data_IF_775493503434
#
_entry.id   IF_775493503434
#
_cell.length_a   1.000
_cell.length_b   1.000
_cell.length_c   1.000
_cell.angle_alpha   90.00
_cell.angle_beta   90.00
_cell.angle_gamma   90.00
#
_symmetry.space_group_name_H-M   'P 1'
#
loop_
_entity.id
_entity.type
_entity.pdbx_description
1 polymer ?
#
# COMPACT_ATOMS: atom_id res chain seq x y z
N UNK A 1 43.96 24.26 61.66
CA UNK A 1 44.84 24.69 60.74
C UNK A 1 45.29 23.69 59.73
N UNK A 2 44.59 23.52 58.96
CA UNK A 2 44.51 23.38 57.99
C UNK A 2 45.56 22.76 56.85
N UNK A 3 45.25 22.27 55.84
CA UNK A 3 44.02 21.74 54.82
C UNK A 3 45.26 20.69 54.04
N UNK A 4 44.58 19.35 53.43
CA UNK A 4 44.45 19.64 51.85
C UNK A 4 45.42 19.27 51.01
N UNK A 5 45.65 18.47 50.15
CA UNK A 5 45.16 17.40 49.44
C UNK A 5 44.87 16.19 48.41
N UNK A 6 43.92 15.73 48.26
CA UNK A 6 43.96 14.87 47.72
C UNK A 6 44.04 14.58 45.81
N UNK A 7 44.84 13.81 45.36
CA UNK A 7 45.08 13.68 43.92
C UNK A 7 43.84 12.55 43.58
N UNK A 8 42.30 13.17 42.84
CA UNK A 8 41.55 12.57 42.45
C UNK A 8 41.86 12.24 41.30
N UNK A 9 42.31 10.99 40.38
CA UNK A 9 42.47 10.54 39.37
C UNK A 9 40.71 10.34 38.54
N UNK A 10 40.88 11.18 37.50
CA UNK A 10 40.19 11.42 36.53
C UNK A 10 39.32 9.95 36.13
N UNK A 11 38.46 9.82 36.04
CA UNK A 11 36.98 8.88 35.40
C UNK A 11 37.11 9.06 34.06
N UNK A 12 37.35 8.11 33.60
CA UNK A 12 37.23 7.89 32.01
C UNK A 12 35.53 7.35 31.91
N UNK A 13 34.78 7.89 31.31
CA UNK A 13 33.26 7.19 30.57
C UNK A 13 33.86 6.24 30.29
N UNK A 14 33.25 5.02 30.49
CA UNK A 14 33.11 4.21 29.55
C UNK A 14 32.14 4.27 28.37
N UNK A 15 32.61 3.74 27.41
CA UNK A 15 31.86 3.82 25.86
C UNK A 15 30.62 2.70 26.04
N UNK A 16 29.25 3.47 25.53
CA UNK A 16 27.97 2.55 25.65
C UNK A 16 28.82 1.07 24.66
N UNK A 17 28.71 -0.13 25.15
CA UNK A 17 28.65 -1.71 23.86
C UNK A 17 27.52 -1.71 23.78
N UNK A 18 27.25 -1.13 22.64
CA UNK A 18 25.96 -1.67 21.76
C UNK A 18 25.57 -2.88 22.00
N UNK A 19 24.86 -3.69 22.79
CA UNK A 19 24.39 -4.87 22.47
C UNK A 19 23.75 -5.49 21.37
N UNK A 20 24.44 -5.86 20.17
CA UNK A 20 23.80 -6.72 18.81
C UNK A 20 23.28 -8.22 19.10
N UNK A 21 23.11 -8.48 20.10
CA UNK A 21 22.69 -9.80 20.51
C UNK A 21 20.83 -9.82 20.42
N UNK A 22 20.54 -8.76 20.59
CA UNK A 22 18.83 -8.74 20.68
C UNK A 22 18.30 -8.32 19.02
N UNK A 23 19.18 -8.70 18.20
CA UNK A 23 18.79 -8.76 16.72
C UNK A 23 18.16 -9.56 16.13
N UNK A 24 18.96 -11.17 16.98
CA UNK A 24 18.80 -12.19 16.17
C UNK A 24 17.46 -13.46 16.65
N UNK A 25 16.90 -12.62 17.58
CA UNK A 25 15.85 -13.87 18.02
C UNK A 25 14.41 -13.75 17.65
N UNK A 26 13.97 -12.53 16.54
CA UNK A 26 12.64 -12.78 16.09
C UNK A 26 12.97 -13.45 14.63
N UNK A 27 14.11 -14.03 14.47
CA UNK A 27 13.85 -14.45 12.95
C UNK A 27 13.24 -16.20 13.09
N UNK A 28 13.52 -16.81 14.57
CA UNK A 28 13.32 -18.06 14.63
C UNK A 28 11.91 -18.18 14.71
N UNK A 29 10.73 -17.50 15.07
CA UNK A 29 9.62 -17.61 15.02
C UNK A 29 8.77 -17.98 13.98
N UNK A 30 9.31 -17.54 12.77
CA UNK A 30 8.99 -17.61 11.51
C UNK A 30 9.35 -18.95 10.27
N UNK A 31 10.25 -19.11 11.20
CA UNK A 31 10.42 -21.28 10.50
C UNK A 31 9.47 -22.09 11.27
N UNK A 32 8.70 -22.10 11.96
CA UNK A 32 8.27 -22.77 12.47
C UNK A 32 6.60 -23.20 11.97
N UNK A 33 6.05 -22.18 10.75
CA UNK A 33 5.14 -22.18 10.41
C UNK A 33 5.59 -22.69 9.03
N UNK A 34 6.52 -23.33 8.45
CA UNK A 34 7.04 -24.08 7.45
C UNK A 34 6.80 -25.40 6.98
N UNK A 35 5.99 -25.85 8.12
CA UNK A 35 6.22 -27.35 8.15
C UNK A 35 4.44 -27.85 8.49
N UNK A 36 3.59 -27.40 8.08
CA UNK A 36 2.01 -27.82 7.89
C UNK A 36 1.20 -27.46 6.56
N UNK A 37 1.80 -27.35 5.52
CA UNK A 37 1.04 -27.17 4.30
C UNK A 37 1.69 -28.27 2.87
N UNK A 38 2.22 -29.89 3.84
CA UNK A 38 2.65 -30.74 2.57
C UNK A 38 1.92 -31.90 2.90
N UNK A 39 0.72 -31.52 2.14
CA UNK A 39 -0.74 -32.71 2.10
C UNK A 39 -1.89 -32.07 1.43
N UNK A 40 -1.61 -31.50 0.38
CA UNK A 40 -2.66 -31.56 -0.26
C UNK A 40 -2.41 -31.69 -1.62
N UNK A 41 -3.07 -32.84 -2.15
CA UNK A 41 -2.08 -33.10 -3.51
C UNK A 41 -2.97 -32.61 -5.20
N UNK A 42 -2.07 -31.74 -5.90
CA UNK A 42 -2.18 -32.35 -7.68
C UNK A 42 -3.94 -33.12 -7.62
N UNK A 43 -4.39 -31.56 -8.41
CA UNK A 43 -5.77 -32.31 -8.80
C UNK A 43 -6.99 -31.07 -9.24
N UNK A 44 -6.36 -30.35 -9.62
CA UNK A 44 -6.94 -29.23 -11.11
C UNK A 44 -6.18 -28.98 -12.45
N UNK A 45 -6.33 -29.84 -13.49
CA UNK A 45 -5.68 -30.16 -14.70
C UNK A 45 -5.83 -28.32 -15.39
N UNK A 46 -4.83 -27.80 -16.03
CA UNK A 46 -4.90 -27.08 -16.96
C UNK A 46 -5.81 -27.52 -17.91
N UNK A 47 -6.57 -26.34 -18.29
CA UNK A 47 -6.83 -25.28 -19.22
C UNK A 47 -7.94 -24.21 -18.93
N UNK A 48 -7.86 -23.30 -19.53
CA UNK A 48 -8.11 -21.87 -18.65
C UNK A 48 -7.51 -20.48 -19.12
N UNK A 49 -6.26 -20.27 -19.86
CA UNK A 49 -5.64 -19.45 -20.24
C UNK A 49 -5.98 -19.08 -21.62
N UNK A 50 -6.76 -18.39 -22.51
CA UNK A 50 -6.75 -16.37 -22.70
C UNK A 50 -7.94 -15.85 -22.96
N UNK A 51 -9.19 -16.67 -22.67
CA UNK A 51 -10.29 -15.39 -23.04
C UNK A 51 -11.36 -15.11 -22.35
N UNK A 52 -10.53 -14.76 -20.58
CA UNK A 52 -11.73 -14.70 -19.82
C UNK A 52 -12.87 -13.00 -20.02
N UNK A 53 -11.59 -11.89 -21.22
CA UNK A 53 -11.80 -10.61 -21.71
C UNK A 53 -12.73 -10.63 -22.24
N UNK A 54 -13.66 -11.59 -23.09
CA UNK A 54 -14.12 -11.31 -24.31
C UNK A 54 -15.51 -12.31 -24.32
N UNK A 55 -15.68 -12.96 -23.14
CA UNK A 55 -17.20 -13.47 -23.47
C UNK A 55 -18.42 -12.51 -23.55
N UNK A 56 -19.37 -13.23 -24.64
CA UNK A 56 -20.58 -12.42 -24.45
C UNK A 56 -21.41 -13.00 -23.07
N UNK A 57 -22.46 -12.04 -22.94
CA UNK A 57 -23.28 -12.41 -21.63
C UNK A 57 -23.78 -13.38 -22.01
N UNK A 58 -23.89 -14.77 -20.99
CA UNK A 58 -24.65 -16.04 -21.40
C UNK A 58 -24.38 -16.48 -20.48
N UNK A 59 -22.78 -17.31 -20.03
CA UNK A 59 -22.08 -18.63 -19.68
C UNK A 59 -21.06 -17.85 -18.26
N UNK A 60 -22.03 -17.45 -17.26
CA UNK A 60 -21.02 -17.03 -16.27
C UNK A 60 -21.27 -18.30 -14.81
N UNK A 61 -20.10 -18.78 -15.07
CA UNK A 61 -20.19 -19.68 -13.33
C UNK A 61 -18.78 -18.56 -12.77
N UNK A 62 -18.51 -17.71 -12.87
CA UNK A 62 -17.45 -16.97 -12.57
C UNK A 62 -17.37 -15.61 -11.77
N UNK A 63 -19.08 -15.37 -11.27
CA UNK A 63 -19.47 -14.20 -10.71
C UNK A 63 -19.68 -14.59 -9.21
N UNK A 64 -19.21 -15.73 -8.72
CA UNK A 64 -19.95 -15.91 -7.63
C UNK A 64 -19.07 -15.45 -6.09
N UNK A 65 -18.37 -14.61 -6.24
CA UNK A 65 -17.96 -13.52 -5.43
C UNK A 65 -18.07 -12.23 -5.08
N UNK A 66 -18.83 -11.97 -5.80
CA UNK A 66 -19.88 -10.48 -5.76
C UNK A 66 -21.09 -10.61 -4.91
N UNK A 67 -21.50 -11.64 -4.43
CA UNK A 67 -23.06 -11.77 -3.71
C UNK A 67 -23.24 -11.46 -2.37
N UNK A 68 -21.93 -10.96 -1.71
CA UNK A 68 -21.76 -9.45 -0.88
C UNK A 68 -21.73 -8.30 -0.84
N UNK A 69 -21.52 -7.84 -2.55
CA UNK A 69 -21.28 -6.21 -2.31
C UNK A 69 -22.70 -5.07 -2.18
N UNK A 70 -22.69 -4.45 -1.62
CA UNK A 70 -23.94 -3.66 -1.87
C UNK A 70 -23.51 -2.06 -2.40
N UNK A 71 -24.05 -1.62 -3.37
CA UNK A 71 -23.55 -0.38 -4.36
C UNK A 71 -23.76 0.66 -2.96
N UNK A 72 -22.19 1.45 -2.94
CA UNK A 72 -22.28 2.66 -2.88
C UNK A 72 -23.39 4.13 -3.70
N UNK A 73 -23.58 3.79 -4.97
CA UNK A 73 -24.18 4.35 -5.87
C UNK A 73 -25.63 3.39 -6.27
N UNK A 74 -26.26 3.88 -7.03
CA UNK A 74 -27.26 2.96 -7.64
C UNK A 74 -26.59 1.94 -8.68
N UNK A 75 -27.31 0.94 -8.83
CA UNK A 75 -26.78 -0.61 -9.40
C UNK A 75 -25.92 -0.05 -10.30
N UNK A 76 -24.62 0.04 -10.14
CA UNK A 76 -23.75 -0.21 -11.22
C UNK A 76 -23.63 -0.96 -12.52
N UNK A 77 -23.30 -0.43 -13.51
CA UNK A 77 -23.03 -1.51 -14.75
C UNK A 77 -22.03 -2.16 -14.52
N UNK A 78 -21.78 -3.16 -15.36
CA UNK A 78 -20.21 -4.23 -15.52
C UNK A 78 -19.12 -3.17 -16.56
N UNK A 79 -19.96 -2.55 -17.14
CA UNK A 79 -18.67 -1.39 -17.49
C UNK A 79 -18.30 -0.15 -16.79
N UNK A 80 -19.25 0.09 -16.01
CA UNK A 80 -19.15 1.21 -14.83
C UNK A 80 -18.00 0.30 -13.20
N UNK A 81 -18.54 -0.65 -13.19
CA UNK A 81 -17.04 -1.36 -12.37
C UNK A 81 -15.98 -1.22 -12.76
N UNK A 82 -15.90 -2.07 -14.22
CA UNK A 82 -14.70 -2.04 -15.19
C UNK A 82 -13.89 -0.89 -15.09
N UNK A 83 -14.58 0.42 -15.45
CA UNK A 83 -14.17 1.55 -15.73
C UNK A 83 -13.46 2.21 -13.98
N UNK A 84 -14.28 1.88 -12.70
CA UNK A 84 -13.68 2.33 -11.52
C UNK A 84 -12.79 1.55 -11.41
N UNK A 85 -12.32 0.18 -11.81
CA UNK A 85 -11.15 -0.98 -11.48
C UNK A 85 -10.19 -0.18 -11.76
N UNK A 86 -10.18 -0.36 -13.38
CA UNK A 86 -9.17 0.40 -14.23
C UNK A 86 -8.25 1.71 -13.25
N UNK A 87 -9.39 2.74 -13.01
CA UNK A 87 -9.07 4.05 -12.36
C UNK A 87 -8.51 3.73 -11.31
N UNK A 88 -8.41 2.76 -10.33
CA UNK A 88 -7.77 2.71 -9.01
C UNK A 88 -6.68 2.02 -8.97
N UNK A 89 -6.25 0.99 -10.35
CA UNK A 89 -5.23 0.56 -10.92
C UNK A 89 -4.17 1.31 -11.19
N UNK A 90 -4.78 2.87 -12.08
CA UNK A 90 -3.51 2.99 -12.94
C UNK A 90 -3.47 3.92 -11.66
N UNK A 91 -3.97 4.50 -10.39
CA UNK A 91 -3.41 5.41 -9.06
C UNK A 91 -2.79 4.12 -8.31
N UNK A 92 -2.65 3.21 -8.40
CA UNK A 92 -1.62 2.12 -7.31
C UNK A 92 -0.25 2.64 -8.78
N UNK A 93 -0.35 2.34 -9.71
CA UNK A 93 0.80 2.87 -10.77
C UNK A 93 1.51 3.77 -10.56
N UNK A 94 0.46 5.12 -10.71
CA UNK A 94 1.45 6.16 -10.69
C UNK A 94 1.35 6.48 -9.03
N UNK A 95 1.11 5.88 -8.00
CA UNK A 95 1.71 6.57 -6.65
C UNK A 95 3.21 5.41 -6.53
N UNK A 96 3.45 4.18 -7.70
CA UNK A 96 4.18 3.82 -7.54
C UNK A 96 5.42 4.68 -8.31
N UNK A 97 5.16 5.45 -9.65
CA UNK A 97 5.98 5.39 -10.38
C UNK A 97 6.68 7.22 -9.75
N UNK A 98 5.37 8.22 -9.01
CA UNK A 98 6.00 9.22 -7.96
C UNK A 98 6.93 8.76 -7.49
N UNK A 99 6.71 7.54 -6.62
CA UNK A 99 7.43 7.20 -5.45
C UNK A 99 8.82 6.39 -5.77
N UNK A 100 9.10 6.74 -7.33
CA UNK A 100 9.90 5.85 -7.85
C UNK A 100 10.80 4.04 -7.42
N UNK A 101 9.08 3.84 -7.53
CA UNK A 101 8.75 1.80 -7.25
C UNK A 101 9.54 1.48 -8.50
N UNK A 102 10.45 0.54 -8.31
CA UNK A 102 10.64 -0.56 -9.16
C UNK A 102 9.37 -1.50 -9.97
N UNK A 103 9.08 -2.03 -11.24
CA UNK A 103 7.75 -2.79 -11.75
C UNK A 103 7.61 -3.74 -10.97
N UNK A 104 8.38 -4.36 -9.92
CA UNK A 104 8.38 -5.71 -9.33
C UNK A 104 7.05 -4.98 -8.08
N UNK A 105 7.44 -4.12 -7.58
CA UNK A 105 6.65 -3.75 -6.44
C UNK A 105 5.24 -3.24 -6.59
N UNK A 106 5.17 -2.48 -7.66
CA UNK A 106 3.70 -1.56 -8.31
C UNK A 106 3.18 -3.00 -8.84
N UNK A 107 3.30 -4.11 -9.38
CA UNK A 107 2.99 -5.41 -9.90
C UNK A 107 2.47 -6.17 -8.47
N UNK A 108 3.34 -5.96 -7.29
CA UNK A 108 2.69 -6.81 -6.00
C UNK A 108 1.46 -6.02 -5.51
N UNK A 109 1.88 -4.50 -5.07
CA UNK A 109 0.87 -3.86 -5.24
C UNK A 109 -0.23 -3.95 -5.62
N UNK A 110 -0.63 -3.94 -7.28
CA UNK A 110 -1.79 -4.26 -8.30
C UNK A 110 -2.40 -6.02 -7.71
N UNK A 111 -1.12 -6.82 -7.70
CA UNK A 111 -1.45 -8.18 -7.40
C UNK A 111 -2.46 -8.11 -5.93
N UNK A 112 -1.96 -7.13 -4.71
CA UNK A 112 -2.61 -7.63 -3.27
C UNK A 112 -4.02 -6.82 -3.63
N UNK A 113 -4.26 -5.77 -4.38
CA UNK A 113 -5.20 -5.06 -4.90
C UNK A 113 -6.29 -5.99 -5.55
N UNK A 114 -5.95 -6.81 -6.45
CA UNK A 114 -6.95 -7.42 -7.12
C UNK A 114 -7.69 -8.53 -6.38
N UNK A 115 -6.55 -9.09 -5.56
CA UNK A 115 -6.61 -10.37 -4.95
C UNK A 115 -7.60 -9.61 -3.81
N UNK A 116 -7.24 -9.31 -2.98
CA UNK A 116 -8.07 -8.42 -2.07
C UNK A 116 -9.39 -7.74 -1.74
N UNK A 117 -9.46 -6.83 -3.13
CA UNK A 117 -11.03 -6.10 -3.23
C UNK A 117 -11.22 -5.97 -4.63
N UNK A 118 -10.45 -6.49 -5.50
CA UNK A 118 -10.49 -6.60 -7.18
C UNK A 118 -10.17 -5.26 -7.47
N UNK A 119 -9.12 -4.29 -6.85
CA UNK A 119 -9.27 -2.52 -7.25
C UNK A 119 -10.04 -2.08 -7.13
N UNK A 120 -11.11 -2.20 -6.16
CA UNK A 120 -12.39 -1.71 -5.76
C UNK A 120 -11.78 -0.57 -4.46
N UNK A 121 -12.35 0.65 -3.76
CA UNK A 121 -11.93 1.13 -2.96
C UNK A 121 -13.50 0.63 -1.48
N UNK A 122 -13.22 -0.31 -1.22
CA UNK A 122 -13.95 -0.90 0.02
C UNK A 122 -14.46 -0.54 1.23
N UNK A 123 -15.81 -0.25 1.55
CA UNK A 123 -15.93 0.34 2.77
C UNK A 123 -16.65 -1.01 3.88
N UNK A 124 -16.29 -1.40 4.93
CA UNK A 124 -17.25 -1.71 5.53
C UNK A 124 -18.55 -1.56 6.06
N UNK A 125 -19.13 -2.87 6.17
CA UNK A 125 -20.55 -2.63 6.26
C UNK A 125 -21.12 -2.36 7.90
N UNK A 126 -20.05 -2.95 8.45
CA UNK A 126 -19.96 -2.60 10.00
C UNK A 126 -19.27 -1.45 10.32
N UNK A 127 -18.18 -0.72 9.91
CA UNK A 127 -17.78 0.56 10.05
C UNK A 127 -18.33 1.67 9.38
N UNK A 128 -19.57 2.30 9.64
CA UNK A 128 -20.11 3.38 9.01
C UNK A 128 -18.88 4.86 8.69
N UNK A 129 -18.31 4.84 9.20
CA UNK A 129 -17.12 6.20 10.00
C UNK A 129 -16.28 6.61 8.76
N UNK A 130 -15.91 4.70 7.76
CA UNK A 130 -15.23 4.53 6.43
C UNK A 130 -16.26 5.43 5.39
N UNK A 131 -17.39 5.25 5.69
CA UNK A 131 -18.26 6.17 4.45
C UNK A 131 -18.42 7.15 4.69
N UNK A 132 -17.80 8.07 5.66
CA UNK A 132 -17.49 9.56 5.28
C UNK A 132 -16.33 10.00 4.56
N UNK A 133 -15.84 9.22 3.61
CA UNK A 133 -14.74 9.26 2.80
C UNK A 133 -15.37 8.20 1.11
N UNK A 134 -14.72 8.89 0.70
CA UNK A 134 -15.05 8.25 -0.92
C UNK A 134 -15.14 7.10 -1.14
N UNK A 135 -15.86 6.26 -1.24
CA UNK A 135 -15.55 4.71 -1.08
C UNK A 135 -16.51 3.92 -2.74
N UNK A 136 -16.18 3.14 -2.89
CA UNK A 136 -16.61 2.53 -4.51
C UNK A 136 -18.06 1.95 -4.37
N UNK A 137 -17.47 0.84 -2.97
CA UNK A 137 -18.64 -0.46 -2.65
C UNK A 137 -18.64 -0.36 -1.23
N UNK A 138 -19.40 -1.40 -0.78
CA UNK A 138 -19.37 -1.58 0.66
C UNK A 138 -19.60 -3.42 0.50
N UNK A 139 -19.05 -3.56 1.70
CA UNK A 139 -18.92 -5.24 1.69
C UNK A 139 -19.14 -5.67 2.98
N UNK A 140 -18.96 -6.65 3.55
CA UNK A 140 -19.26 -7.85 5.47
C UNK A 140 -18.08 -7.98 5.13
N UNK A 141 -16.85 -7.61 5.18
CA UNK A 141 -15.31 -7.62 5.78
C UNK A 141 -14.74 -6.33 6.11
N UNK A 142 -14.11 -6.62 7.68
CA UNK A 142 -13.60 -5.60 8.02
C UNK A 142 -12.57 -4.78 7.67
N UNK A 143 -11.46 -5.65 6.50
CA UNK A 143 -11.00 -4.44 6.05
C UNK A 143 -11.48 -3.25 5.37
N UNK A 144 -11.19 -2.28 5.15
CA UNK A 144 -10.46 -1.00 4.22
C UNK A 144 -10.03 -0.83 3.16
N UNK A 145 -10.31 -0.06 2.39
CA UNK A 145 -9.36 0.74 1.13
C UNK A 145 -9.46 -0.42 0.10
N UNK A 146 -8.09 0.28 -1.19
CA UNK A 146 -7.70 -0.83 -1.77
C UNK A 146 -7.15 -2.24 -1.83
N UNK A 147 -6.63 -2.27 -0.40
CA UNK A 147 -6.05 -3.36 0.16
C UNK A 147 -6.62 -4.32 1.23
N UNK A 148 -7.87 -3.99 1.46
CA UNK A 148 -8.51 -4.67 2.56
C UNK A 148 -7.97 -4.33 3.67
N UNK A 149 -7.18 -3.89 3.45
CA UNK A 149 -6.57 -3.27 5.27
C UNK A 149 -6.84 -3.35 6.57
N UNK A 150 -6.80 -3.81 7.36
CA UNK A 150 -6.89 -3.46 9.55
C UNK A 150 -6.96 -2.44 9.22
N UNK A 151 -8.68 -1.40 9.86
CA UNK A 151 -8.81 0.11 10.01
C UNK A 151 -7.46 0.13 10.96
N UNK A 152 -6.81 1.41 10.44
CA UNK A 152 -5.70 2.64 11.00
C UNK A 152 -5.84 3.84 11.41
N UNK A 153 -5.71 4.61 10.14
CA UNK A 153 -6.05 5.83 9.68
C UNK A 153 -7.33 5.94 7.97
N UNK A 154 -8.49 5.76 8.74
CA UNK A 154 -9.47 6.11 7.43
C UNK A 154 -8.99 7.05 6.30
N UNK A 155 -8.48 8.22 6.48
CA UNK A 155 -8.07 9.29 5.82
C UNK A 155 -7.26 8.87 4.82
N UNK A 156 -6.11 7.77 5.25
CA UNK A 156 -4.94 7.46 4.28
C UNK A 156 -5.75 6.43 3.13
N UNK A 157 -6.33 5.60 4.48
CA UNK A 157 -6.76 3.78 3.81
C UNK A 157 -8.44 3.90 2.85
N UNK A 158 -8.84 4.88 3.47
CA UNK A 158 -9.72 4.90 2.33
C UNK A 158 -9.83 6.15 0.83
N UNK A 159 -8.66 6.51 0.47
CA UNK A 159 -8.00 7.47 -0.30
C UNK A 159 -7.05 6.47 -1.20
N UNK A 160 -7.24 5.90 -2.23
CA UNK A 160 -6.73 5.34 -3.17
C UNK A 160 -5.27 5.50 -3.64
N UNK A 161 -5.15 7.02 -3.57
CA UNK A 161 -3.49 7.65 -4.17
C UNK A 161 -2.75 7.12 -2.77
N UNK A 162 -3.06 7.89 -1.14
CA UNK A 162 -2.33 7.67 -0.43
C UNK A 162 -2.63 6.58 0.37
N UNK A 163 -3.43 5.96 -0.21
CA UNK A 163 -3.26 4.13 0.67
C UNK A 163 -2.43 3.28 -0.19
N UNK A 164 -2.04 4.18 -1.57
CA UNK A 164 -0.99 3.40 -2.75
C UNK A 164 0.29 3.28 -2.01
N UNK A 165 0.40 4.77 -2.12
CA UNK A 165 1.97 6.03 -1.27
C UNK A 165 2.40 4.97 0.25
N UNK A 166 1.24 4.80 1.58
CA UNK A 166 1.48 3.88 2.52
C UNK A 166 1.68 2.64 2.11
N UNK A 167 1.05 1.64 1.09
CA UNK A 167 1.88 0.48 0.85
C UNK A 167 3.11 0.62 0.25
N UNK A 168 3.41 1.14 -0.62
CA UNK A 168 4.51 1.35 -0.97
C UNK A 168 6.21 1.64 0.24
N UNK A 169 5.80 2.68 1.06
CA UNK A 169 6.53 3.10 2.33
C UNK A 169 6.95 1.26 3.15
N UNK A 170 5.45 0.81 2.91
CA UNK A 170 5.92 -0.55 3.76
C UNK A 170 6.34 -1.00 2.93
N UNK A 171 6.26 -1.13 1.87
CA UNK A 171 7.23 -2.72 1.06
C UNK A 171 8.84 -2.01 1.16
N UNK A 172 9.08 -0.40 0.77
CA UNK A 172 10.36 -0.18 1.41
C UNK A 172 11.02 -0.27 2.27
N UNK A 173 10.12 -0.26 3.95
CA UNK A 173 10.82 -0.94 5.43
C UNK A 173 11.05 -2.37 5.16
N UNK A 174 10.86 -3.18 3.98
CA UNK A 174 11.23 -4.54 4.26
C UNK A 174 12.85 -4.95 3.78
N UNK A 175 13.71 -5.08 4.28
CA UNK A 175 15.14 -4.89 3.96
C UNK A 175 15.17 -5.48 2.78
N UNK A 176 14.69 -6.69 2.08
CA UNK A 176 15.44 -7.70 1.36
C UNK A 176 13.57 -7.68 0.55
N UNK A 177 13.07 -6.72 0.55
CA UNK A 177 11.73 -7.17 -0.57
C UNK A 177 12.28 -6.69 -2.06
N UNK A 178 13.46 -6.43 -2.27
CA UNK A 178 14.10 -6.55 -3.54
C UNK A 178 14.56 -7.76 -4.43
N UNK A 179 14.53 -9.06 -3.57
CA UNK A 179 14.99 -10.44 -3.57
C UNK A 179 13.86 -10.97 -3.72
N UNK A 180 12.54 -10.64 -2.84
CA UNK A 180 11.17 -11.24 -3.44
C UNK A 180 10.68 -11.18 -4.47
N UNK A 181 10.17 -12.61 -4.78
CA UNK A 181 9.11 -12.04 -5.94
C UNK A 181 8.20 -11.63 -5.75
N UNK A 182 7.15 -11.21 -7.12
CA UNK A 182 6.14 -10.51 -6.77
C UNK A 182 4.97 -10.56 -5.36
N UNK A 183 4.35 -12.44 -5.84
CA UNK A 183 4.14 -12.91 -4.71
C UNK A 183 4.13 -12.49 -3.38
N UNK A 184 5.76 -12.55 -3.59
CA UNK A 184 6.36 -12.59 -2.06
C UNK A 184 6.03 -11.54 -1.65
N UNK A 185 6.57 -10.34 -2.18
CA UNK A 185 5.90 -9.13 -1.52
C UNK A 185 4.45 -8.76 -1.26
N UNK A 186 3.59 -9.28 -1.52
CA UNK A 186 2.51 -9.40 -1.80
C UNK A 186 2.04 -9.90 -0.29
N UNK A 187 2.63 -11.52 -0.68
CA UNK A 187 2.17 -12.26 0.76
C UNK A 187 2.72 -11.05 2.46
N UNK A 188 4.27 -10.62 2.23
CA UNK A 188 4.57 -10.23 3.11
C UNK A 188 3.73 -9.02 3.78
N UNK A 189 3.35 -8.45 2.85
CA UNK A 189 2.44 -7.36 3.07
C UNK A 189 0.93 -7.42 3.73
N UNK A 190 0.32 -8.51 3.28
CA UNK A 190 -0.84 -9.35 3.35
C UNK A 190 -0.95 -10.38 3.73
N UNK A 191 -0.53 -11.32 4.92
CA UNK A 191 0.12 -12.90 5.18
C UNK A 191 -1.09 -13.56 4.94
N UNK A 192 -2.29 -12.89 4.71
CA UNK A 192 -3.28 -14.16 4.52
C UNK A 192 -4.10 -14.83 3.56
N UNK A 193 -2.92 -13.91 1.81
CA UNK A 193 -3.80 -14.50 1.02
C UNK A 193 -2.84 -15.46 0.05
N UNK A 194 -3.21 -16.14 -1.24
CA UNK A 194 -2.11 -16.84 -1.69
C UNK A 194 -1.89 -15.32 -3.41
N UNK A 195 -1.02 -15.26 -3.75
CA UNK A 195 -1.50 -14.18 -4.40
C UNK A 195 -0.70 -14.77 -6.40
N UNK A 196 -0.09 -15.84 -5.84
CA UNK A 196 0.50 -16.60 -7.56
C UNK A 196 -0.75 -16.44 -8.25
N UNK A 197 -1.82 -16.74 -8.20
CA UNK A 197 -2.93 -17.03 -9.30
C UNK A 197 -3.39 -15.49 -9.96
N UNK A 198 -3.03 -14.17 -9.55
CA UNK A 198 -3.15 -13.45 -9.39
C UNK A 198 -2.11 -12.38 -10.29
N UNK A 199 -0.74 -12.81 -9.97
CA UNK A 199 0.23 -12.11 -10.55
C UNK A 199 0.29 -11.83 -11.92
N UNK A 200 0.03 -12.95 -12.99
CA UNK A 200 -0.33 -12.88 -14.32
C UNK A 200 -1.11 -11.31 -14.60
N UNK A 201 -2.18 -11.80 -13.91
CA UNK A 201 -2.91 -10.13 -14.14
C UNK A 201 -2.67 -8.82 -13.98
N UNK A 202 -1.94 -8.73 -12.85
CA UNK A 202 -1.46 -7.50 -12.33
C UNK A 202 -0.45 -7.50 -13.45
N UNK A 203 0.49 -8.32 -13.88
CA UNK A 203 1.52 -8.14 -14.56
C UNK A 203 1.15 -7.73 -16.18
N UNK A 204 -0.34 -7.93 -16.34
CA UNK A 204 -0.80 -7.52 -18.01
C UNK A 204 -1.68 -5.93 -17.76
N UNK A 205 -2.02 -5.44 -16.07
CA UNK A 205 -2.55 -4.64 -16.32
C UNK A 205 -1.54 -3.31 -16.29
N UNK A 206 -0.52 -3.91 -15.52
CA UNK A 206 0.96 -2.89 -15.37
C UNK A 206 1.21 -3.12 -16.72
N UNK A 207 1.38 -3.70 -17.42
CA UNK A 207 1.99 -3.59 -19.22
C UNK A 207 1.11 -2.60 -19.60
N UNK A 208 -0.04 -2.79 -19.64
CA UNK A 208 -1.44 -2.11 -20.63
C UNK A 208 -1.02 -0.63 -20.23
N UNK A 209 -1.11 -0.06 -18.57
CA UNK A 209 -1.29 1.18 -18.43
C UNK A 209 -0.35 1.83 -18.47
N UNK A 210 0.61 1.53 -17.62
CA UNK A 210 2.04 2.15 -17.10
C UNK A 210 2.63 3.33 -18.09
N UNK A 211 2.38 3.18 -19.81
CA UNK A 211 3.15 4.45 -20.49
C UNK A 211 2.12 5.50 -20.38
N UNK A 212 0.54 5.38 -20.64
CA UNK A 212 -0.30 6.13 -20.04
C UNK A 212 -0.33 7.27 -19.04
N UNK A 213 0.01 6.15 -17.76
CA UNK A 213 0.37 6.55 -16.14
C UNK A 213 0.90 7.18 -16.59
N UNK A 214 2.66 7.07 -16.88
CA UNK A 214 3.75 7.60 -17.12
C UNK A 214 3.92 9.04 -17.75
N UNK A 215 3.10 8.82 -18.67
CA UNK A 215 3.17 10.33 -19.55
C UNK A 215 2.22 11.57 -18.94
N UNK A 216 1.35 10.63 -17.79
CA UNK A 216 0.19 11.21 -16.94
C UNK A 216 0.91 12.23 -15.85
N UNK A 217 1.86 11.17 -14.98
CA UNK A 217 2.85 11.86 -14.15
C UNK A 217 3.42 12.69 -14.52
N UNK A 218 4.01 12.58 -15.98
CA UNK A 218 5.12 13.54 -16.20
C UNK A 218 4.47 15.15 -15.96
N UNK A 219 3.63 14.78 -16.78
CA UNK A 219 2.62 16.14 -17.54
C UNK A 219 2.01 17.00 -16.10
N UNK A 220 1.74 16.18 -14.97
CA UNK A 220 1.56 16.46 -13.48
C UNK A 220 0.10 16.07 -13.68
N UNK A 221 -0.28 15.99 -15.00
CA UNK A 221 -2.00 15.40 -15.00
C UNK A 221 -2.92 14.60 -14.49
N UNK A 222 -1.79 13.39 -13.98
CA UNK A 222 -2.58 12.09 -12.71
C UNK A 222 -2.62 13.20 -11.69
N UNK A 223 -4.11 13.25 -11.21
CA UNK A 223 -4.09 14.27 -10.01
C UNK A 223 -3.25 13.83 -8.39
N UNK A 224 -2.56 14.63 -8.07
CA UNK A 224 -2.38 13.86 -6.45
C UNK A 224 -3.58 13.99 -5.62
N UNK A 225 -4.75 14.46 -5.74
CA UNK A 225 -5.46 14.50 -5.27
C UNK A 225 -7.01 15.39 -5.97
N UNK A 226 -8.32 13.97 -6.73
CA UNK A 226 -9.41 14.78 -6.54
C UNK A 226 -9.51 15.58 -4.93
N UNK A 227 -10.03 16.96 -4.80
CA UNK A 227 -10.04 17.72 -3.57
C UNK A 227 -11.44 17.11 -3.55
N UNK A 228 -11.81 16.54 -2.08
CA UNK A 228 -12.32 16.63 -1.12
C UNK A 228 -11.72 15.96 0.28
N UNK A 229 -11.22 16.81 1.16
CA UNK A 229 -11.17 16.51 2.32
C UNK A 229 -12.92 16.29 2.73
N UNK A 230 -13.59 15.80 3.75
CA UNK A 230 -14.57 14.97 3.76
C UNK A 230 -15.59 16.28 4.27
N UNK A 231 -16.74 16.17 3.70
CA UNK A 231 -17.75 17.10 3.40
C UNK A 231 -18.32 17.84 4.73
N UNK A 232 -17.90 17.72 5.68
CA UNK A 232 -17.77 18.34 6.84
C UNK A 232 -17.17 17.43 8.01
N UNK A 233 -15.86 18.29 8.59
CA UNK A 233 -15.48 17.72 9.92
C UNK A 233 -16.50 17.74 10.97
N UNK A 234 -17.08 16.75 11.54
CA UNK A 234 -17.82 16.83 12.39
C UNK A 234 -17.41 17.58 13.10
N UNK A 235 -18.18 18.89 13.70
CA UNK A 235 -17.25 19.33 15.61
C UNK A 235 -16.89 18.57 16.12
N UNK A 236 -15.46 18.61 16.70
CA UNK A 236 -14.38 18.21 17.48
C UNK A 236 -15.15 17.74 19.02
N UNK A 237 -15.86 17.52 19.32
CA UNK A 237 -16.68 17.63 20.80
C UNK A 237 -16.85 16.13 21.15
N UNK A 238 -16.64 14.82 20.39
CA UNK A 238 -16.84 13.53 20.64
C UNK A 238 -15.11 12.50 21.01
N UNK A 239 -14.75 13.53 21.63
CA UNK A 239 -13.52 12.66 22.67
C UNK A 239 -12.55 11.77 22.11
N UNK A 240 -11.85 11.52 22.28
CA UNK A 240 -10.59 11.31 22.35
C UNK A 240 -10.50 10.27 23.20
N UNK A 241 -10.71 8.76 23.08
CA UNK A 241 -10.20 7.79 23.88
C UNK A 241 -8.61 7.26 23.79
N UNK A 242 -7.41 8.34 24.79
CA UNK A 242 -6.65 7.80 24.70
C UNK A 242 -5.61 6.74 23.86
N UNK A 243 -4.38 7.30 22.99
CA UNK A 243 -3.26 6.21 23.09
C UNK A 243 -2.81 6.16 21.84
N UNK A 244 -2.82 7.18 20.63
CA UNK A 244 -2.11 7.24 19.74
C UNK A 244 -1.47 8.53 19.28
N UNK A 245 0.01 8.38 19.86
CA UNK A 245 0.88 9.84 19.45
C UNK A 245 1.41 9.38 18.00
N UNK A 246 0.70 10.83 17.10
CA UNK A 246 1.09 10.65 15.49
C UNK A 246 2.63 11.04 15.63
N UNK A 247 3.53 10.18 14.76
CA UNK A 247 4.55 10.05 14.55
C UNK A 247 4.97 11.22 13.43
N UNK A 248 4.00 12.01 12.87
CA UNK A 248 4.55 13.24 11.97
C UNK A 248 4.77 14.39 12.65
N UNK A 249 6.46 14.67 13.10
CA UNK A 249 6.71 15.92 12.97
C UNK A 249 6.10 16.82 12.06
N UNK A 250 6.02 18.53 11.94
CA UNK A 250 5.47 18.99 10.89
C UNK A 250 6.70 19.94 10.85
N UNK A 251 7.27 19.52 9.85
CA UNK A 251 8.80 20.10 9.38
C UNK A 251 8.40 21.20 8.66
N UNK A 252 8.96 22.32 9.58
CA UNK A 252 9.15 23.40 9.08
C UNK A 252 10.01 23.56 7.47
N UNK A 253 8.96 23.92 6.17
CA UNK A 253 9.86 24.70 5.47
C UNK A 253 10.25 25.76 5.27
N UNK A 254 11.51 25.51 5.99
CA UNK A 254 12.19 26.91 5.49
C UNK A 254 13.71 26.65 5.32
N UNK A 255 14.57 27.19 4.24
CA UNK A 255 16.18 26.91 3.12
C UNK A 255 15.95 26.09 2.94
N UNK A 256 16.04 25.64 1.21
CA UNK A 256 16.75 25.40 0.41
C UNK A 256 17.81 26.48 -0.08
N UNK A 257 19.33 25.61 0.09
CA UNK A 257 20.07 26.36 -0.75
C UNK A 257 19.76 26.43 -2.41
N UNK A 258 20.24 27.30 -2.78
CA UNK A 258 20.28 28.31 -4.09
C UNK A 258 21.44 27.00 -4.51
N UNK A 259 20.95 26.73 -5.79
CA UNK A 259 21.85 25.70 -6.48
C UNK A 259 22.57 26.83 -7.79
N UNK A 260 23.72 26.89 -7.87
CA UNK A 260 24.61 28.08 -8.67
C UNK A 260 24.26 27.76 -9.82
N UNK A 261 24.15 29.30 -10.67
CA UNK A 261 23.59 29.31 -11.91
C UNK A 261 24.81 28.68 -13.04
N UNK A 262 24.89 28.50 -13.73
CA UNK A 262 26.07 27.91 -14.83
C UNK A 262 25.51 28.90 -15.45
N UNK A 263 26.89 29.65 -15.39
CA UNK A 263 27.49 30.71 -16.86
C UNK A 263 27.66 30.14 -18.34
N UNK A 264 27.12 30.39 -19.21
CA UNK A 264 27.87 30.17 -20.90
C UNK A 264 28.03 31.59 -21.24
N UNK A 265 29.61 31.26 -21.39
CA UNK A 265 30.36 31.85 -22.73
C UNK A 265 31.71 31.35 -21.78
N UNK A 266 32.84 32.06 -23.03
CA UNK A 266 33.35 31.75 -24.06
C UNK A 266 34.18 31.01 -24.64
N UNK A 267 34.31 30.77 -26.18
CA UNK A 267 35.63 30.14 -27.11
C UNK A 267 36.15 31.27 -27.63
N UNK A 268 37.22 31.46 -27.25
CA UNK A 268 38.21 31.91 -28.13
C UNK A 268 39.62 31.36 -27.54
#
# INVERSE_FOLDING_TARGET
MTDEHGEQSADVPAEPVTDSRHRRRVWTAFALLFLVALAYPAGYLMRGTVDSWERKPGDAEGVSSIANVTPGREAASFDEVKAIQSTNGKRIIAAGLRMHMGRKAIVAALATSIHQTSMLNMAPSGLIQSRKYRYDYTWNRPGVGLFGQPRRDLWVQMNPTLASEAFFREIRAADDWRLMTVAQIAQYLQPSGSYEPVVGAAEDFYAQNVDEVADAVADERFDPLPESAPTRLPDDDDRYGSGAVSPYPAGKLEDSPRLPTRAAGALR
#
